data_IF_467626044314
#
_entry.id   IF_467626044314
#
_cell.length_a   1.000
_cell.length_b   1.000
_cell.length_c   1.000
_cell.angle_alpha   90.00
_cell.angle_beta   90.00
_cell.angle_gamma   90.00
#
_symmetry.space_group_name_H-M   'P 1'
#
loop_
_entity.id
_entity.type
_entity.pdbx_description
1 polymer ?
#
# COMPACT_ATOMS: atom_id res chain seq x y z
N UNK A 1 15.83 -27.22 3.88
CA UNK A 1 16.06 -25.90 3.17
C UNK A 1 16.06 -24.58 4.74
N UNK A 2 17.27 -24.27 5.39
CA UNK A 2 17.61 -23.78 6.07
C UNK A 2 17.38 -22.16 5.54
N UNK A 3 15.93 -21.58 5.81
CA UNK A 3 15.61 -20.15 5.47
C UNK A 3 15.93 -19.28 6.70
N UNK A 4 16.93 -19.67 7.32
CA UNK A 4 17.05 -18.72 8.79
C UNK A 4 18.43 -17.25 8.12
N UNK A 5 17.56 -16.58 7.60
CA UNK A 5 18.89 -15.46 7.63
C UNK A 5 17.51 -14.60 8.69
N UNK A 6 17.40 -14.99 10.01
CA UNK A 6 16.84 -13.89 10.42
C UNK A 6 17.74 -12.30 10.77
N UNK A 7 16.62 -11.13 10.07
CA UNK A 7 17.90 -9.88 9.98
C UNK A 7 17.56 -9.35 11.14
N UNK A 8 18.83 -8.76 12.44
CA UNK A 8 18.69 -7.81 13.11
C UNK A 8 18.38 -6.32 12.89
N UNK A 9 17.51 -6.45 13.36
CA UNK A 9 16.69 -4.77 13.29
C UNK A 9 17.66 -3.75 14.00
N UNK A 10 18.06 -4.26 15.05
CA UNK A 10 18.70 -3.43 15.82
C UNK A 10 20.36 -3.32 15.89
N UNK A 11 20.79 -4.48 15.35
CA UNK A 11 22.79 -4.40 15.45
C UNK A 11 23.02 -4.46 14.21
N UNK A 12 22.53 -4.58 12.69
CA UNK A 12 23.13 -4.55 11.50
C UNK A 12 22.96 -3.71 10.82
N UNK A 13 24.07 -3.19 9.82
CA UNK A 13 24.29 -1.80 9.20
C UNK A 13 23.14 -1.13 8.30
N UNK A 14 22.79 -0.31 8.75
CA UNK A 14 21.50 0.37 7.99
C UNK A 14 21.62 0.65 6.74
N UNK A 15 22.53 0.83 5.98
CA UNK A 15 22.49 0.27 4.28
C UNK A 15 22.32 -1.00 4.18
N UNK A 16 23.23 -2.09 4.54
CA UNK A 16 22.92 -3.18 4.18
C UNK A 16 21.39 -3.82 4.35
N UNK A 17 20.94 -3.73 5.55
CA UNK A 17 19.92 -4.08 6.00
C UNK A 17 18.35 -3.39 5.76
N UNK A 18 18.39 -2.01 5.01
CA UNK A 18 17.54 -1.63 4.06
C UNK A 18 17.70 -2.33 2.74
N UNK A 19 18.02 -2.20 1.96
CA UNK A 19 18.11 -3.04 0.04
C UNK A 19 18.05 -4.25 0.91
N UNK A 20 18.30 -4.87 1.58
CA UNK A 20 18.12 -6.71 2.17
C UNK A 20 16.47 -6.56 2.75
N UNK A 21 15.82 -5.34 2.90
CA UNK A 21 14.01 -5.36 3.51
C UNK A 21 13.47 -4.56 1.88
N UNK A 22 13.94 -4.11 1.50
CA UNK A 22 13.06 -3.01 0.11
C UNK A 22 13.35 -3.90 -0.93
N UNK A 23 14.40 -4.84 -1.71
CA UNK A 23 14.21 -5.58 -3.10
C UNK A 23 13.68 -6.54 -2.90
N UNK A 24 13.36 -7.26 -1.95
CA UNK A 24 12.48 -7.92 -1.94
C UNK A 24 11.03 -7.27 -1.58
N UNK A 25 10.60 -6.62 -1.00
CA UNK A 25 9.37 -5.44 -0.70
C UNK A 25 8.92 -5.01 -2.69
N UNK A 26 10.04 -4.51 -3.00
CA UNK A 26 10.09 -4.25 -4.49
C UNK A 26 9.28 -4.97 -5.39
N UNK A 27 10.29 -6.38 -5.29
CA UNK A 27 10.07 -7.70 -6.20
C UNK A 27 8.67 -8.06 -6.11
N UNK A 28 7.88 -8.15 -5.03
CA UNK A 28 6.61 -8.44 -4.02
C UNK A 28 5.65 -7.45 -4.92
N UNK A 29 6.03 -6.25 -5.18
CA UNK A 29 5.35 -5.15 -6.02
C UNK A 29 5.01 -5.49 -7.44
N UNK A 30 6.27 -5.88 -8.08
CA UNK A 30 6.47 -6.36 -9.12
C UNK A 30 5.33 -7.57 -9.64
N UNK A 31 5.97 -8.68 -8.75
CA UNK A 31 4.95 -10.11 -9.23
C UNK A 31 3.78 -9.97 -8.91
N UNK A 32 3.38 -8.86 -7.96
CA UNK A 32 2.15 -8.51 -7.91
C UNK A 32 1.40 -7.91 -8.84
N UNK A 33 2.46 -7.05 -9.52
CA UNK A 33 1.35 -6.22 -10.98
C UNK A 33 1.65 -7.09 -12.22
N UNK A 34 2.75 -8.17 -12.76
CA UNK A 34 2.79 -8.99 -12.98
C UNK A 34 1.58 -10.02 -13.25
N UNK A 35 1.15 -10.18 -12.25
CA UNK A 35 -0.07 -11.65 -12.02
C UNK A 35 -1.26 -10.67 -12.53
N UNK A 36 -1.72 -9.65 -11.86
CA UNK A 36 -2.80 -8.80 -11.86
C UNK A 36 -3.05 -8.43 -13.89
N UNK A 37 -1.61 -8.80 -14.67
CA UNK A 37 -1.73 -8.39 -15.74
C UNK A 37 -1.82 -9.16 -16.38
N UNK A 38 -1.25 -10.70 -16.03
CA UNK A 38 -1.84 -12.37 -16.60
C UNK A 38 -2.89 -12.78 -16.43
N UNK A 39 -4.03 -12.17 -15.32
CA UNK A 39 -4.90 -12.16 -15.09
C UNK A 39 -5.77 -12.02 -16.35
N UNK A 40 -5.66 -10.74 -16.58
CA UNK A 40 -6.13 -9.69 -17.36
C UNK A 40 -6.17 -10.06 -18.87
N UNK A 41 -4.86 -10.63 -19.18
CA UNK A 41 -4.86 -11.00 -20.43
C UNK A 41 -5.60 -12.51 -20.88
N UNK A 42 -5.62 -13.45 -19.85
CA UNK A 42 -6.14 -14.78 -20.00
C UNK A 42 -7.53 -13.97 -19.86
N UNK A 43 -8.48 -13.10 -19.12
CA UNK A 43 -10.01 -12.76 -19.31
C UNK A 43 -10.18 -12.02 -20.55
N UNK A 44 -9.19 -11.40 -21.33
CA UNK A 44 -9.06 -10.28 -22.03
C UNK A 44 -9.25 -11.19 -23.61
N UNK A 45 -8.80 -12.71 -23.65
CA UNK A 45 -8.95 -13.84 -24.31
C UNK A 45 -9.89 -14.99 -24.31
N UNK A 46 -10.57 -14.97 -23.34
CA UNK A 46 -11.86 -15.74 -23.52
C UNK A 46 -12.56 -15.71 -24.94
N UNK A 47 -12.86 -16.83 -25.48
CA UNK A 47 -13.85 -16.87 -27.11
C UNK A 47 -14.94 -15.80 -26.83
N UNK A 48 -15.28 -15.19 -27.63
CA UNK A 48 -16.72 -14.34 -27.91
C UNK A 48 -17.01 -13.69 -26.86
N UNK A 49 -16.65 -13.54 -25.89
CA UNK A 49 -17.21 -12.79 -24.40
C UNK A 49 -15.69 -11.85 -23.86
N UNK A 50 -14.75 -12.34 -24.51
CA UNK A 50 -13.53 -11.13 -23.27
C UNK A 50 -13.49 -10.05 -23.25
N UNK A 51 -13.74 -9.39 -24.72
CA UNK A 51 -14.19 -7.60 -24.11
C UNK A 51 -14.91 -7.41 -23.11
N UNK A 52 -16.18 -7.79 -23.46
CA UNK A 52 -17.15 -7.79 -22.38
C UNK A 52 -16.58 -8.03 -20.94
N UNK A 53 -16.36 -9.48 -21.09
CA UNK A 53 -15.87 -9.69 -19.52
C UNK A 53 -14.57 -9.23 -19.04
N UNK A 54 -13.39 -8.65 -19.50
CA UNK A 54 -12.82 -7.76 -18.78
C UNK A 54 -13.07 -6.68 -18.87
N UNK A 55 -13.87 -5.92 -19.40
CA UNK A 55 -15.04 -4.82 -18.52
C UNK A 55 -15.90 -4.92 -17.72
N UNK A 56 -16.33 -5.80 -17.65
CA UNK A 56 -17.01 -6.52 -16.23
C UNK A 56 -16.44 -6.48 -15.09
N UNK A 57 -15.31 -7.37 -15.07
CA UNK A 57 -14.12 -7.48 -13.74
C UNK A 57 -13.23 -6.19 -13.74
N UNK A 58 -13.17 -4.74 -14.54
CA UNK A 58 -12.81 -3.91 -14.46
C UNK A 58 -13.32 -2.89 -13.56
N UNK A 59 -14.88 -3.36 -13.66
CA UNK A 59 -15.74 -2.50 -13.41
C UNK A 59 -15.77 -2.88 -11.53
N UNK A 60 -15.24 -4.46 -11.08
CA UNK A 60 -15.10 -4.91 -9.79
C UNK A 60 -14.15 -4.24 -9.01
N UNK A 61 -12.77 -3.44 -9.79
CA UNK A 61 -11.59 -3.61 -9.47
C UNK A 61 -12.01 -2.14 -8.23
N UNK A 62 -12.85 -1.30 -8.37
CA UNK A 62 -12.99 -0.37 -6.88
C UNK A 62 -13.35 -0.91 -5.63
N UNK A 63 -14.28 -1.91 -5.89
CA UNK A 63 -14.94 -2.75 -4.94
C UNK A 63 -13.58 -3.49 -4.24
N UNK A 64 -12.96 -4.03 -4.88
CA UNK A 64 -11.69 -4.85 -4.76
C UNK A 64 -10.41 -4.19 -4.00
N UNK A 65 -10.52 -3.00 -4.52
CA UNK A 65 -9.71 -1.86 -3.64
C UNK A 65 -10.16 -1.47 -2.35
N UNK A 66 -11.67 -1.15 -2.23
CA UNK A 66 -11.91 -0.94 -1.09
C UNK A 66 -11.82 -2.30 -0.03
N UNK A 67 -12.10 -3.44 -0.45
CA UNK A 67 -12.16 -4.59 0.60
C UNK A 67 -10.06 -4.82 0.59
N UNK A 68 -9.38 -4.51 -0.09
CA UNK A 68 -7.70 -4.50 0.22
C UNK A 68 -7.82 -3.13 1.34
N UNK A 69 -8.35 -2.00 1.00
CA UNK A 69 -8.28 -0.87 1.91
C UNK A 69 -8.28 -1.45 3.12
N UNK A 70 -9.72 -2.33 4.03
CA UNK A 70 -9.68 -2.48 4.96
C UNK A 70 -8.69 -3.68 6.00
N UNK A 71 -7.89 -4.08 4.85
CA UNK A 71 -6.88 -5.16 5.06
C UNK A 71 -5.64 -4.19 5.43
N UNK A 72 -5.80 -3.13 4.64
CA UNK A 72 -4.40 -2.27 4.94
C UNK A 72 -4.78 -1.53 6.54
N UNK A 73 -5.94 -0.80 6.65
CA UNK A 73 -6.50 -0.33 7.87
C UNK A 73 -6.02 -0.56 8.98
N UNK A 74 -6.19 -2.09 9.21
CA UNK A 74 -5.59 -3.01 10.56
C UNK A 74 -4.09 -3.57 9.83
N UNK A 75 -3.53 -4.04 9.08
CA UNK A 75 -2.16 -4.31 9.12
C UNK A 75 -1.17 -3.41 8.82
N UNK A 76 -1.57 -2.21 8.51
CA UNK A 76 -0.48 -1.14 7.87
C UNK A 76 -0.26 -0.30 9.43
N UNK A 77 -1.09 -0.47 10.00
CA UNK A 77 -1.65 0.11 11.25
C UNK A 77 -0.74 -0.71 12.64
N UNK A 78 -1.47 -2.02 12.59
CA UNK A 78 -0.91 -2.71 13.21
C UNK A 78 0.25 -3.87 13.28
N UNK A 79 1.07 -3.57 12.29
CA UNK A 79 2.44 -4.23 11.85
C UNK A 79 3.69 -3.21 12.48
N UNK A 80 3.46 -1.75 12.11
CA UNK A 80 4.43 -1.03 12.79
C UNK A 80 4.87 -0.62 14.30
N UNK A 81 3.24 -0.84 14.80
CA UNK A 81 2.69 -0.88 16.32
C UNK A 81 3.96 -2.23 16.65
N UNK A 82 3.47 -3.11 16.26
CA UNK A 82 4.20 -4.75 16.75
C UNK A 82 5.75 -4.50 16.61
N UNK A 83 5.88 -3.97 15.69
CA UNK A 83 7.64 -3.59 15.33
C UNK A 83 8.21 -2.31 16.23
N UNK A 84 7.45 -1.69 16.72
CA UNK A 84 7.83 -0.47 17.72
C UNK A 84 8.08 -1.28 19.24
N UNK A 85 7.14 -2.21 19.89
CA UNK A 85 7.29 -2.96 20.63
C UNK A 85 7.99 -3.90 20.95
N UNK A 86 8.19 -4.41 19.65
CA UNK A 86 9.38 -5.60 19.44
C UNK A 86 10.81 -4.45 20.23
N UNK A 87 10.69 -3.41 19.46
CA UNK A 87 12.33 -2.42 19.85
C UNK A 87 12.19 -2.36 21.34
N UNK A 88 11.08 -2.46 21.89
CA UNK A 88 11.10 -2.34 23.46
C UNK A 88 10.94 -3.59 24.09
N UNK A 89 11.31 -4.44 23.31
CA UNK A 89 11.44 -6.07 23.63
C UNK A 89 10.40 -6.51 24.71
N UNK A 90 9.53 -5.91 24.76
CA UNK A 90 7.79 -6.28 24.57
C UNK A 90 6.98 -7.20 23.85
N UNK A 91 7.47 -8.51 23.62
CA UNK A 91 7.43 -9.42 22.49
C UNK A 91 5.65 -9.85 22.75
N UNK A 92 5.42 -9.81 24.19
CA UNK A 92 3.88 -10.81 24.74
C UNK A 92 3.28 -9.42 24.35
N UNK A 93 3.41 -7.56 24.22
CA UNK A 93 2.82 -6.82 23.89
C UNK A 93 2.30 -6.98 22.78
N UNK A 94 3.53 -6.97 21.83
CA UNK A 94 3.64 -7.11 20.03
C UNK A 94 2.80 -8.32 19.49
N UNK A 95 3.12 -9.71 20.37
CA UNK A 95 1.98 -10.91 19.94
C UNK A 95 0.28 -10.64 20.24
N UNK A 96 -0.14 -9.78 21.47
CA UNK A 96 -1.17 -9.68 21.41
C UNK A 96 -1.78 -8.17 20.61
N UNK A 97 -0.99 -7.50 19.91
CA UNK A 97 -1.26 -6.69 18.82
C UNK A 97 -1.62 -7.71 17.32
N UNK A 98 -1.16 -8.41 17.13
CA UNK A 98 -0.93 -9.46 15.90
C UNK A 98 -2.02 -10.18 16.36
N UNK A 99 -2.33 -10.80 17.54
CA UNK A 99 -3.97 -11.42 17.75
C UNK A 99 -5.21 -10.86 18.06
N UNK A 100 -5.13 -9.17 18.13
CA UNK A 100 -5.93 -8.21 18.42
C UNK A 100 -6.54 -8.33 16.57
N UNK A 101 -4.99 -8.14 15.65
CA UNK A 101 -5.10 -7.61 14.38
C UNK A 101 -5.75 -8.35 13.40
N UNK A 102 -5.38 -9.94 13.75
CA UNK A 102 -6.12 -11.06 12.80
C UNK A 102 -7.38 -11.43 13.53
N UNK A 103 -8.34 -11.26 14.56
CA UNK A 103 -9.63 -11.49 14.88
C UNK A 103 -10.04 -9.95 13.86
N UNK A 104 -9.73 -8.96 14.03
CA UNK A 104 -10.25 -8.25 13.49
C UNK A 104 -10.54 -7.92 11.78
N UNK A 105 -9.31 -8.59 11.17
CA UNK A 105 -9.64 -8.98 10.07
C UNK A 105 -10.07 -10.05 9.23
N UNK A 106 -10.49 -10.98 10.42
CA UNK A 106 -11.37 -11.85 10.70
C UNK A 106 -13.11 -11.73 10.71
N UNK A 107 -12.83 -10.77 11.19
CA UNK A 107 -14.37 -10.12 11.50
C UNK A 107 -14.83 -8.92 10.23
N UNK A 108 -13.86 -8.09 9.65
CA UNK A 108 -13.96 -7.40 8.48
C UNK A 108 -14.40 -8.09 7.47
N UNK A 109 -13.72 -9.57 7.29
CA UNK A 109 -13.58 -10.17 6.05
C UNK A 109 -15.00 -10.78 6.00
N UNK A 110 -15.68 -11.45 6.91
CA UNK A 110 -16.97 -11.67 7.04
C UNK A 110 -18.19 -10.51 6.87
N UNK A 111 -18.09 -9.59 7.58
CA UNK A 111 -18.26 -8.06 7.60
C UNK A 111 -18.72 -7.88 6.27
N UNK A 112 -17.51 -8.06 5.17
CA UNK A 112 -17.75 -7.06 3.76
C UNK A 112 -17.51 -8.24 3.06
N UNK A 113 -17.27 -9.66 3.74
CA UNK A 113 -18.35 -10.56 2.36
C UNK A 113 -20.18 -10.81 2.56
N UNK A 114 -20.55 -10.69 3.24
CA UNK A 114 -21.99 -9.85 3.82
C UNK A 114 -22.64 -8.79 3.19
N UNK A 115 -21.66 -7.79 3.21
CA UNK A 115 -21.97 -6.66 2.75
C UNK A 115 -22.14 -6.93 1.64
N UNK A 116 -20.78 -7.11 0.70
CA UNK A 116 -20.50 -7.40 -0.65
C UNK A 116 -21.77 -7.81 -1.37
N UNK A 117 -21.67 -9.52 -0.79
CA UNK A 117 -22.81 -10.62 -1.40
C UNK A 117 -24.31 -9.91 -1.42
N UNK A 118 -25.05 -9.50 -0.61
CA UNK A 118 -25.98 -8.61 -0.01
C UNK A 118 -26.60 -7.51 -1.21
N UNK A 119 -25.44 -6.95 -1.40
CA UNK A 119 -25.14 -5.21 -2.40
C UNK A 119 -24.40 -5.38 -3.39
N UNK A 120 -24.47 -6.51 -3.95
CA UNK A 120 -23.37 -6.46 -5.33
C UNK A 120 -24.05 -5.78 -6.46
N UNK A 121 -25.11 -6.24 -6.84
CA UNK A 121 -25.48 -5.40 -8.24
C UNK A 121 -26.02 -4.07 -7.62
N UNK A 122 -26.13 -3.14 -6.36
CA UNK A 122 -26.44 -1.98 -6.69
C UNK A 122 -25.44 -1.22 -6.36
N UNK A 123 -24.06 -1.87 -5.88
CA UNK A 123 -22.42 -1.39 -5.84
C UNK A 123 -22.14 -1.72 -7.30
N UNK A 124 -22.16 -2.58 -7.78
CA UNK A 124 -21.74 -2.92 -9.47
C UNK A 124 -22.27 -1.31 -10.10
N UNK A 125 -23.55 -1.27 -10.34
CA UNK A 125 -24.00 -0.11 -11.09
C UNK A 125 -23.47 1.19 -10.17
N UNK A 126 -23.57 1.41 -9.18
CA UNK A 126 -22.93 2.36 -8.53
C UNK A 126 -21.74 2.93 -9.41
N UNK A 127 -20.59 1.66 -9.59
CA UNK A 127 -19.38 1.98 -9.95
C UNK A 127 -19.32 1.90 -11.61
N UNK A 128 -20.29 1.90 -12.36
CA UNK A 128 -20.47 1.47 -13.87
C UNK A 128 -20.54 0.73 -14.45
N UNK A 129 -21.38 -0.51 -13.77
CA UNK A 129 -22.08 -1.42 -14.99
C UNK A 129 -22.92 -0.82 -15.40
N UNK A 130 -22.87 -1.68 -16.59
CA UNK A 130 -23.85 -1.79 -17.49
C UNK A 130 -24.86 -3.07 -18.21
N UNK A 131 -25.75 -3.20 -18.17
CA UNK A 131 -26.97 -4.53 -18.93
C UNK A 131 -26.03 -5.37 -19.48
N UNK A 132 -25.00 -5.02 -20.56
CA UNK A 132 -24.61 -6.04 -21.03
C UNK A 132 -22.87 -6.61 -20.24
N UNK A 133 -22.72 -5.84 -19.06
CA UNK A 133 -21.79 -6.00 -18.33
C UNK A 133 -21.78 -6.42 -16.78
N UNK A 134 -22.99 -6.83 -16.05
CA UNK A 134 -23.38 -6.42 -15.03
C UNK A 134 -22.90 -8.30 -14.90
N UNK A 135 -23.75 -9.25 -15.85
CA UNK A 135 -23.73 -10.85 -15.13
C UNK A 135 -22.17 -11.26 -15.05
N UNK A 136 -21.43 -10.67 -15.81
CA UNK A 136 -19.99 -11.09 -15.98
C UNK A 136 -19.47 -10.36 -14.26
N UNK A 137 -19.40 -9.28 -14.04
CA UNK A 137 -19.05 -8.34 -13.06
C UNK A 137 -19.75 -9.22 -11.60
N UNK A 138 -20.73 -9.48 -11.59
CA UNK A 138 -21.46 -10.01 -10.44
C UNK A 138 -20.78 -11.51 -10.03
N UNK A 139 -21.28 -12.12 -11.44
CA UNK A 139 -20.19 -13.74 -11.66
C UNK A 139 -18.80 -13.74 -10.54
N UNK A 140 -17.91 -12.54 -11.18
CA UNK A 140 -16.57 -12.42 -10.41
C UNK A 140 -16.69 -12.08 -9.14
N UNK A 141 -17.17 -11.31 -8.73
CA UNK A 141 -17.96 -10.22 -7.74
C UNK A 141 -18.38 -11.29 -6.44
N UNK A 142 -19.11 -12.38 -6.49
CA UNK A 142 -19.74 -13.01 -5.12
C UNK A 142 -18.71 -13.92 -5.39
N UNK A 143 -17.94 -14.80 -6.24
CA UNK A 143 -16.78 -15.56 -6.28
C UNK A 143 -16.10 -14.93 -4.83
N UNK A 144 -15.19 -13.53 -5.68
CA UNK A 144 -14.13 -12.95 -4.99
C UNK A 144 -14.73 -12.73 -3.43
N UNK A 145 -15.57 -12.09 -3.68
CA UNK A 145 -16.25 -11.88 -2.11
C UNK A 145 -15.97 -12.72 -1.01
N UNK A 146 -16.77 -14.31 -1.54
CA UNK A 146 -16.77 -15.09 -0.73
C UNK A 146 -15.14 -15.78 -0.24
N UNK A 147 -14.35 -15.04 -0.93
CA UNK A 147 -12.62 -15.43 -1.06
C UNK A 147 -12.03 -14.17 -0.18
N UNK A 148 -12.63 -13.23 0.57
CA UNK A 148 -12.53 -12.53 1.24
C UNK A 148 -11.52 -12.77 2.16
N UNK A 149 -11.95 -13.61 2.80
CA UNK A 149 -11.31 -14.24 4.73
C UNK A 149 -10.12 -14.30 3.54
N UNK A 150 -9.68 -14.75 2.86
CA UNK A 150 -8.20 -14.98 2.48
C UNK A 150 -7.51 -14.15 1.84
N UNK A 151 -8.20 -13.39 1.47
CA UNK A 151 -7.43 -12.31 1.31
C UNK A 151 -6.89 -11.10 2.31
N UNK A 152 -7.84 -11.16 2.93
CA UNK A 152 -8.04 -10.01 4.53
C UNK A 152 -6.83 -11.30 5.02
N UNK A 153 -6.41 -12.24 5.51
CA UNK A 153 -5.60 -12.58 6.01
C UNK A 153 -4.53 -13.02 5.06
N UNK A 154 -3.98 -13.06 3.93
CA UNK A 154 -2.96 -13.18 3.37
C UNK A 154 -1.90 -11.25 3.05
N UNK A 155 -3.35 -10.63 2.74
CA UNK A 155 -2.45 -9.13 3.28
C UNK A 155 -2.51 -8.79 4.06
N UNK A 156 -3.17 -8.74 5.22
CA UNK A 156 -3.25 -8.52 6.73
C UNK A 156 -2.29 -8.83 7.52
N UNK A 157 -1.96 -10.18 7.43
CA UNK A 157 -0.65 -10.73 8.23
C UNK A 157 0.53 -10.41 7.54
N UNK A 158 0.83 -10.64 6.52
CA UNK A 158 1.88 -10.83 5.81
C UNK A 158 2.78 -9.62 6.12
N UNK A 159 1.88 -8.40 6.56
CA UNK A 159 2.81 -7.19 7.03
C UNK A 159 3.40 -7.01 8.48
N UNK A 160 2.87 -8.16 8.98
CA UNK A 160 3.29 -8.69 10.35
C UNK A 160 4.56 -9.59 10.01
N UNK A 161 4.93 -10.46 9.10
CA UNK A 161 5.89 -10.61 8.88
C UNK A 161 7.00 -9.87 8.30
N UNK A 162 6.72 -9.35 7.69
CA UNK A 162 7.84 -7.91 7.13
C UNK A 162 8.13 -7.20 7.89
N UNK A 163 7.06 -6.79 9.09
CA UNK A 163 7.11 -5.64 10.33
C UNK A 163 8.78 -6.48 11.22
N UNK A 164 8.74 -7.56 11.13
CA UNK A 164 9.82 -8.56 11.97
C UNK A 164 11.32 -8.82 11.27
N UNK A 165 11.25 -8.32 10.04
CA UNK A 165 12.32 -8.66 9.01
C UNK A 165 12.23 -9.44 8.34
N UNK A 166 11.05 -10.56 7.98
CA UNK A 166 11.52 -11.30 7.74
C UNK A 166 10.93 -11.22 5.90
N UNK A 167 11.65 -9.93 5.28
CA UNK A 167 11.14 -9.72 3.99
C UNK A 167 10.92 -10.59 2.38
N UNK A 168 11.77 -11.66 2.69
CA UNK A 168 12.06 -12.57 1.81
C UNK A 168 11.18 -13.41 1.85
N UNK A 169 10.60 -13.74 3.18
CA UNK A 169 9.49 -14.79 3.46
C UNK A 169 7.87 -14.24 3.39
N UNK A 170 8.33 -12.59 3.50
CA UNK A 170 6.84 -11.94 2.94
C UNK A 170 6.68 -12.01 1.45
N UNK A 171 7.59 -11.50 0.25
CA UNK A 171 7.74 -11.98 -0.91
C UNK A 171 7.78 -13.26 -0.94
N UNK A 172 8.00 -14.25 -0.31
CA UNK A 172 7.50 -15.78 -0.70
C UNK A 172 6.24 -15.47 -1.06
N UNK A 173 5.19 -15.18 0.34
CA UNK A 173 3.77 -15.07 -0.12
C UNK A 173 3.10 -14.62 -0.61
N UNK A 174 3.86 -13.97 -1.81
CA UNK A 174 3.31 -12.97 -2.87
C UNK A 174 3.61 -13.88 -3.93
N UNK A 175 4.73 -14.78 -4.01
CA UNK A 175 4.77 -15.09 -5.70
C UNK A 175 4.06 -16.62 -5.41
N UNK A 176 4.09 -16.75 -4.36
CA UNK A 176 3.46 -18.45 -4.20
C UNK A 176 1.86 -18.25 -4.74
N UNK A 177 1.23 -16.95 -4.15
CA UNK A 177 -0.09 -16.74 -4.49
C UNK A 177 0.15 -16.78 -6.22
N UNK A 178 1.04 -15.33 -6.82
CA UNK A 178 0.97 -15.44 -8.41
C UNK A 178 1.49 -16.40 -9.25
N UNK A 179 2.31 -16.82 -9.00
CA UNK A 179 2.55 -18.78 -9.56
C UNK A 179 1.34 -19.51 -9.56
N UNK A 180 0.77 -19.63 -8.26
CA UNK A 180 -0.80 -20.46 -8.32
C UNK A 180 -1.49 -20.17 -9.05
N UNK A 181 -1.95 -18.55 -9.20
CA UNK A 181 -3.13 -18.01 -9.97
C UNK A 181 -2.40 -18.09 -11.47
N UNK A 182 -1.42 -17.93 -12.08
CA UNK A 182 -1.21 -17.70 -13.62
C UNK A 182 -1.27 -19.32 -13.78
N UNK A 183 -0.82 -20.60 -12.71
CA UNK A 183 -1.01 -21.84 -13.43
C UNK A 183 -2.63 -21.84 -13.21
N UNK A 184 -3.46 -21.80 -12.66
CA UNK A 184 -4.80 -21.99 -11.93
C UNK A 184 -5.78 -21.44 -13.26
N UNK A 185 -5.71 -19.86 -13.77
CA UNK A 185 -6.32 -18.93 -14.57
C UNK A 185 -6.65 -19.97 -15.95
N UNK A 186 -5.62 -20.49 -16.38
CA UNK A 186 -6.03 -20.83 -17.52
C UNK A 186 -6.95 -22.32 -17.48
N UNK A 187 -6.87 -22.87 -16.73
CA UNK A 187 -7.20 -24.06 -16.38
C UNK A 187 -8.77 -24.06 -15.89
N UNK A 188 -8.91 -23.03 -15.07
CA UNK A 188 -10.30 -22.74 -14.78
C UNK A 188 -11.12 -22.15 -15.91
N UNK A 189 -10.58 -20.89 -16.44
CA UNK A 189 -11.10 -20.00 -17.34
C UNK A 189 -11.53 -21.08 -18.72
N UNK A 190 -9.71 -22.10 -19.49
CA UNK A 190 -10.02 -22.45 -20.65
C UNK A 190 -10.72 -24.11 -20.87
N UNK A 191 -9.88 -24.66 -19.40
CA UNK A 191 -9.89 -26.03 -19.81
C UNK A 191 -11.58 -26.42 -19.13
N UNK A 192 -11.80 -26.29 -18.31
CA UNK A 192 -13.16 -26.03 -17.49
C UNK A 192 -14.56 -25.56 -17.72
N UNK A 193 -14.24 -24.74 -18.77
CA UNK A 193 -14.98 -23.45 -19.48
C UNK A 193 -15.67 -22.69 -18.35
N UNK A 194 -15.27 -22.05 -17.53
CA UNK A 194 -15.53 -21.38 -16.53
C UNK A 194 -15.38 -19.83 -16.78
N UNK A 195 -15.03 -19.42 -17.82
CA UNK A 195 -14.55 -18.02 -18.12
C UNK A 195 -14.36 -16.93 -16.59
N UNK A 196 -15.37 -15.73 -16.78
CA UNK A 196 -15.05 -15.52 -15.31
C UNK A 196 -14.92 -15.93 -14.14
N UNK A 197 -15.91 -16.29 -14.01
CA UNK A 197 -16.14 -17.54 -12.47
C UNK A 197 -14.84 -18.15 -12.23
N UNK A 198 -13.93 -18.76 -13.52
CA UNK A 198 -12.53 -19.40 -13.12
C UNK A 198 -11.57 -18.54 -12.96
N UNK A 199 -11.53 -17.22 -13.16
CA UNK A 199 -10.48 -16.06 -12.95
C UNK A 199 -10.69 -16.19 -11.47
N UNK A 200 -12.08 -15.59 -11.23
CA UNK A 200 -12.14 -15.26 -9.63
C UNK A 200 -11.81 -16.48 -8.33
N UNK A 201 -12.64 -17.89 -8.78
CA UNK A 201 -12.08 -19.15 -8.13
C UNK A 201 -10.45 -18.83 -8.32
N UNK A 202 -9.70 -18.81 -9.75
CA UNK A 202 -7.70 -19.25 -9.29
C UNK A 202 -7.50 -17.99 -8.14
N UNK A 203 -8.59 -17.07 -8.51
CA UNK A 203 -8.00 -15.79 -7.48
C UNK A 203 -8.30 -15.82 -6.06
N UNK A 204 -9.42 -16.92 -5.42
CA UNK A 204 -9.53 -16.91 -4.14
C UNK A 204 -8.43 -18.22 -3.84
N UNK A 205 -8.20 -18.97 -4.64
CA UNK A 205 -7.81 -20.47 -4.62
C UNK A 205 -5.77 -19.98 -3.95
N UNK A 206 -5.87 -19.50 -5.02
CA UNK A 206 -3.89 -18.91 -4.77
C UNK A 206 -4.36 -17.61 -3.69
N UNK A 207 -5.06 -16.46 -3.42
CA UNK A 207 -5.23 -16.29 -2.04
C UNK A 207 -5.20 -17.19 -0.89
N UNK A 208 -5.86 -18.35 -0.73
CA UNK A 208 -6.03 -19.57 0.28
C UNK A 208 -4.91 -19.87 0.53
N UNK A 209 -4.40 -20.49 -0.46
CA UNK A 209 -2.98 -21.08 -0.50
C UNK A 209 -1.80 -19.84 0.27
N UNK A 210 -1.98 -18.64 0.02
CA UNK A 210 -0.91 -17.59 0.38
C UNK A 210 -1.28 -17.63 1.35
N UNK A 211 -2.66 -17.40 2.32
CA UNK A 211 -3.14 -17.66 3.52
C UNK A 211 -2.64 -18.52 4.65
N UNK A 212 -2.20 -19.84 3.88
CA UNK A 212 -1.89 -21.04 4.76
C UNK A 212 -0.97 -20.42 4.79
N UNK A 213 0.00 -20.37 3.68
CA UNK A 213 1.61 -20.28 3.79
C UNK A 213 1.75 -18.90 5.14
N UNK A 214 0.87 -18.08 5.21
CA UNK A 214 1.36 -16.88 6.06
C UNK A 214 0.90 -17.59 7.31
N UNK A 215 -0.03 -18.34 7.69
CA UNK A 215 -0.38 -18.56 8.95
C UNK A 215 0.45 -20.22 9.86
N UNK A 216 0.81 -20.46 8.31
CA UNK A 216 1.91 -21.51 9.09
C UNK A 216 2.69 -20.78 9.73
N UNK A 217 3.72 -19.82 8.64
CA UNK A 217 4.89 -18.95 9.04
C UNK A 217 4.35 -18.34 10.67
N UNK A 218 3.35 -17.54 11.58
CA UNK A 218 3.53 -16.81 12.24
C UNK A 218 2.76 -17.84 13.47
N UNK A 219 2.48 -19.06 13.36
CA UNK A 219 2.29 -20.08 14.36
C UNK A 219 3.37 -21.21 13.98
N UNK A 220 4.29 -20.97 13.28
CA UNK A 220 5.51 -21.87 13.34
C UNK A 220 6.48 -21.46 14.31
N UNK A 221 7.69 -22.15 14.72
CA UNK A 221 8.74 -22.15 15.49
C UNK A 221 9.85 -21.09 15.14
N UNK A 222 9.90 -20.22 13.70
CA UNK A 222 10.85 -19.88 12.87
C UNK A 222 10.27 -17.67 13.35
N UNK A 223 8.94 -17.91 13.39
CA UNK A 223 8.32 -16.70 13.88
C UNK A 223 9.25 -15.39 15.14
N UNK A 224 9.72 -14.55 15.49
CA UNK A 224 9.71 -13.88 16.67
C UNK A 224 8.20 -13.84 17.47
N UNK A 225 7.63 -12.96 16.53
CA UNK A 225 6.14 -12.67 16.88
C UNK A 225 4.95 -14.21 16.29
N UNK A 226 4.36 -14.74 17.68
CA UNK A 226 4.15 -16.36 17.58
C UNK A 226 2.44 -15.84 17.40
N UNK A 227 1.74 -16.09 16.75
CA UNK A 227 0.21 -16.03 16.80
C UNK A 227 -0.37 -17.05 17.42
N UNK A 228 -0.73 -16.78 18.61
CA UNK A 228 -1.39 -17.45 20.04
C UNK A 228 -2.30 -17.21 20.02
N UNK A 229 -3.52 -18.28 20.47
CA UNK A 229 -4.91 -18.36 20.28
C UNK A 229 -5.52 -18.04 21.47
N UNK A 230 -4.43 -17.83 22.39
CA UNK A 230 -5.10 -16.30 23.85
C UNK A 230 -4.69 -15.22 23.41
N UNK A 231 -4.30 -14.92 22.39
CA UNK A 231 -4.42 -13.46 22.07
C UNK A 231 -5.38 -13.41 21.07
N UNK A 232 -6.12 -14.37 20.88
CA UNK A 232 -7.45 -14.04 20.03
C UNK A 232 -8.79 -13.29 20.98
N UNK A 233 -8.44 -11.97 21.44
CA UNK A 233 -9.48 -11.19 22.32
C UNK A 233 -9.32 -9.57 21.42
N UNK A 234 -10.65 -9.27 21.19
CA UNK A 234 -10.38 -8.31 20.40
C UNK A 234 -10.64 -7.25 22.10
N UNK A 235 -9.55 -6.52 22.37
CA UNK A 235 -9.35 -5.49 23.01
C UNK A 235 -9.21 -4.29 22.44
N UNK A 236 -10.16 -3.17 22.57
CA UNK A 236 -10.27 -1.81 22.53
C UNK A 236 -8.55 -1.00 22.34
N UNK A 237 -8.36 -0.81 23.67
CA UNK A 237 -6.92 -0.20 23.91
C UNK A 237 -5.73 -0.91 22.85
N UNK A 238 -6.03 -2.31 22.75
CA UNK A 238 -4.91 -2.54 21.79
C UNK A 238 -4.89 -2.35 20.40
N UNK A 239 -6.45 -3.05 20.01
CA UNK A 239 -6.56 -2.44 18.57
C UNK A 239 -7.33 -1.14 17.65
N UNK A 240 -7.70 -0.42 18.91
CA UNK A 240 -8.08 1.31 18.61
C UNK A 240 -6.83 1.95 18.03
N UNK A 241 -5.47 2.09 18.83
CA UNK A 241 -4.70 2.79 18.66
C UNK A 241 -3.92 2.14 16.92
N UNK A 242 -4.21 0.75 16.76
CA UNK A 242 -3.49 0.36 15.47
C UNK A 242 -4.23 0.80 14.23
N UNK A 243 -5.45 0.85 14.62
CA UNK A 243 -6.92 1.47 13.40
C UNK A 243 -6.47 2.85 13.40
N UNK A 244 -6.48 3.58 13.92
CA UNK A 244 -5.95 5.12 13.67
C UNK A 244 -4.70 5.29 13.37
N UNK A 245 -4.06 4.06 13.22
CA UNK A 245 -2.62 4.16 12.54
C UNK A 245 -2.75 4.32 11.12
N UNK A 246 -3.22 3.05 10.77
CA UNK A 246 -3.89 2.30 9.70
C UNK A 246 -5.22 3.38 8.74
N UNK A 247 -5.88 4.32 9.26
CA UNK A 247 -6.70 4.93 9.13
C UNK A 247 -5.89 6.04 7.62
N UNK A 248 -4.46 6.01 8.04
CA UNK A 248 -3.77 6.87 6.60
C UNK A 248 -3.63 5.68 5.66
N UNK A 249 -3.25 4.68 5.57
CA UNK A 249 -3.49 3.71 4.15
C UNK A 249 -4.50 3.56 4.00
N UNK A 250 -5.50 3.28 4.79
CA UNK A 250 -6.84 3.02 4.14
C UNK A 250 -7.78 4.09 3.45
N UNK A 251 -7.08 5.23 3.78
CA UNK A 251 -7.60 6.67 3.11
C UNK A 251 -6.81 6.84 1.55
N UNK A 252 -5.65 6.40 1.62
CA UNK A 252 -4.48 6.30 0.47
C UNK A 252 -5.26 5.36 -0.41
N UNK A 253 -6.01 4.04 0.19
CA UNK A 253 -6.12 2.86 -1.04
C UNK A 253 -7.48 3.27 -1.53
N UNK A 254 -8.52 3.73 -0.51
CA UNK A 254 -9.72 4.12 -0.73
C UNK A 254 -10.22 5.26 -1.58
N UNK A 255 -9.18 6.14 -1.75
CA UNK A 255 -9.70 7.17 -2.55
C UNK A 255 -9.11 7.43 -3.87
N UNK A 256 -7.98 5.69 -3.89
CA UNK A 256 -7.61 5.69 -5.63
C UNK A 256 -8.72 5.54 -6.52
N UNK A 257 -10.12 4.61 -5.89
CA UNK A 257 -10.88 5.02 -6.46
C UNK A 257 -11.78 5.50 -7.17
N UNK A 258 -11.83 6.62 -5.58
CA UNK A 258 -12.27 7.98 -6.11
C UNK A 258 -11.85 8.45 -7.18
N UNK A 259 -10.72 8.69 -7.23
CA UNK A 259 -10.04 9.62 -8.19
C UNK A 259 -9.97 9.90 -9.29
N UNK A 260 -9.95 8.11 -9.98
CA UNK A 260 -9.78 7.87 -11.23
C UNK A 260 -11.40 8.00 -11.82
N UNK A 261 -12.66 8.36 -10.72
CA UNK A 261 -13.66 8.68 -11.17
C UNK A 261 -14.07 10.22 -11.12
N UNK A 262 -13.58 10.92 -10.44
CA UNK A 262 -13.49 12.19 -10.60
C UNK A 262 -12.45 12.63 -11.86
N UNK A 263 -11.31 12.54 -12.00
CA UNK A 263 -10.27 12.49 -13.41
C UNK A 263 -11.24 12.35 -15.03
N UNK A 264 -11.90 10.71 -14.20
CA UNK A 264 -12.46 10.22 -15.61
C UNK A 264 -13.69 11.41 -16.07
N UNK A 265 -14.56 11.48 -15.38
CA UNK A 265 -15.40 12.72 -15.41
C UNK A 265 -15.38 13.64 -15.52
N UNK A 266 -14.70 14.75 -15.15
CA UNK A 266 -14.18 16.29 -15.47
C UNK A 266 -13.04 16.00 -16.74
N UNK A 267 -12.26 14.94 -17.34
CA UNK A 267 -12.10 15.20 -18.52
C UNK A 267 -12.87 14.73 -19.48
N UNK A 268 -14.13 13.89 -19.33
CA UNK A 268 -14.67 13.70 -20.29
C UNK A 268 -15.63 14.72 -20.57
N UNK A 269 -16.17 15.69 -19.82
CA UNK A 269 -16.86 16.94 -19.85
C UNK A 269 -15.96 18.32 -20.82
N UNK A 270 -14.93 18.05 -20.44
CA UNK A 270 -14.06 19.31 -21.23
C UNK A 270 -12.93 18.88 -22.58
N UNK A 271 -12.95 17.29 -22.55
CA UNK A 271 -12.00 16.95 -23.39
C UNK A 271 -12.26 15.69 -24.18
N UNK A 272 -13.43 15.07 -23.68
CA UNK A 272 -14.33 14.17 -24.28
C UNK A 272 -13.43 12.70 -24.23
N UNK A 273 -13.49 11.72 -24.97
CA UNK A 273 -13.11 10.34 -24.76
C UNK A 273 -11.38 10.21 -25.15
N UNK A 274 -10.98 11.44 -25.52
CA UNK A 274 -9.82 10.87 -25.84
C UNK A 274 -8.67 11.60 -24.64
N UNK A 275 -9.56 12.28 -23.70
CA UNK A 275 -8.73 12.96 -22.96
C UNK A 275 -8.39 12.01 -21.56
N UNK A 276 -9.72 11.11 -21.52
CA UNK A 276 -10.10 10.19 -20.66
C UNK A 276 -8.78 8.38 -21.11
N UNK A 277 -8.41 8.61 -22.39
CA UNK A 277 -7.84 7.34 -22.41
C UNK A 277 -6.53 7.62 -22.45
N UNK A 278 -5.91 8.97 -22.29
CA UNK A 278 -4.85 9.67 -22.01
C UNK A 278 -4.79 9.31 -20.79
N UNK A 279 -5.41 10.18 -19.94
CA UNK A 279 -5.79 9.68 -18.29
C UNK A 279 -5.54 8.50 -17.80
N UNK A 280 -6.58 7.35 -18.34
CA UNK A 280 -6.13 5.89 -17.78
C UNK A 280 -4.60 5.44 -18.25
N UNK A 281 -3.46 6.18 -19.96
CA UNK A 281 -2.42 5.43 -19.70
C UNK A 281 -1.77 6.38 -18.48
N UNK A 282 -2.13 7.60 -18.36
CA UNK A 282 -0.96 7.95 -17.36
C UNK A 282 -1.11 7.21 -15.94
N UNK A 283 -2.64 7.36 -15.59
CA UNK A 283 -2.78 6.32 -14.38
C UNK A 283 -2.17 5.09 -14.17
N UNK A 284 -2.51 4.56 -15.46
CA UNK A 284 -1.31 3.53 -15.34
C UNK A 284 0.21 3.22 -15.70
N UNK A 285 0.67 4.16 -16.03
CA UNK A 285 2.54 4.74 -15.52
C UNK A 285 2.71 4.91 -14.53
N UNK A 286 1.81 5.76 -13.92
CA UNK A 286 1.87 5.85 -12.18
C UNK A 286 1.82 5.06 -11.48
N UNK A 287 0.76 4.03 -11.79
CA UNK A 287 0.99 2.62 -10.98
C UNK A 287 1.89 1.86 -11.03
N UNK A 288 2.75 1.81 -12.06
CA UNK A 288 4.03 1.00 -12.13
C UNK A 288 4.94 2.04 -11.82
N UNK A 289 5.38 3.33 -11.71
CA UNK A 289 6.54 4.24 -11.17
C UNK A 289 6.16 3.89 -9.66
N UNK A 290 5.08 3.81 -9.33
CA UNK A 290 4.86 3.83 -7.43
C UNK A 290 5.13 2.08 -7.37
N UNK A 291 5.25 1.09 -7.55
CA UNK A 291 5.78 0.18 -7.48
C UNK A 291 7.11 0.13 -6.20
N UNK A 292 8.08 0.61 -7.04
CA UNK A 292 9.40 1.14 -6.47
C UNK A 292 9.62 1.41 -5.08
N UNK A 293 8.75 3.01 -5.11
CA UNK A 293 8.58 3.47 -3.96
C UNK A 293 8.27 2.93 -2.66
N UNK A 294 6.83 1.96 -2.84
CA UNK A 294 6.64 1.24 -2.12
C UNK A 294 7.12 0.19 -1.47
N UNK A 295 8.31 -0.31 -1.78
CA UNK A 295 9.03 -1.31 -1.50
C UNK A 295 10.39 -1.03 -0.63
N UNK A 296 10.49 0.56 -1.20
CA UNK A 296 11.43 1.20 -0.31
C UNK A 296 11.19 1.32 0.84
N UNK A 297 9.67 2.30 1.37
CA UNK A 297 9.34 2.74 2.27
C UNK A 297 8.68 1.10 3.21
N UNK A 298 7.93 0.54 2.54
CA UNK A 298 8.03 -1.76 3.09
C UNK A 298 9.38 -1.68 3.80
N UNK A 299 10.53 -1.82 3.14
CA UNK A 299 11.39 -2.04 3.37
C UNK A 299 12.16 -1.12 5.24
N UNK A 300 11.75 -0.33 4.99
CA UNK A 300 12.25 1.11 5.76
C UNK A 300 11.53 0.62 6.92
N UNK A 301 10.36 0.42 6.78
CA UNK A 301 9.28 0.56 7.98
C UNK A 301 9.78 -0.09 9.23
N UNK A 302 9.81 -1.43 9.05
CA UNK A 302 10.61 -2.59 10.36
C UNK A 302 11.59 -1.98 10.79
N UNK A 303 12.45 -1.33 9.88
CA UNK A 303 13.93 -0.83 11.11
C UNK A 303 13.32 0.80 11.49
N UNK A 304 12.45 1.76 11.04
CA UNK A 304 12.65 2.43 11.80
C UNK A 304 11.43 2.51 13.21
N UNK A 305 10.74 1.80 12.91
CA UNK A 305 9.73 1.23 14.11
C UNK A 305 10.64 0.77 15.25
N UNK A 306 11.19 -0.63 14.56
CA UNK A 306 11.91 -1.10 15.58
C UNK A 306 13.13 -0.60 16.59
N UNK A 307 13.84 0.33 15.59
CA UNK A 307 14.90 1.32 16.26
C UNK A 307 14.23 2.20 16.96
N UNK A 308 12.82 3.23 16.69
CA UNK A 308 12.11 4.14 17.57
C UNK A 308 11.95 3.06 18.61
N UNK A 309 11.11 2.36 18.78
CA UNK A 309 10.75 1.22 20.07
C UNK A 309 12.06 1.08 21.00
N UNK A 310 13.30 0.94 20.28
CA UNK A 310 14.09 0.91 21.53
C UNK A 310 14.79 1.85 21.27
N UNK A 311 13.98 3.17 21.36
CA UNK A 311 14.52 4.20 21.84
C UNK A 311 16.59 4.43 20.82
N UNK A 312 17.01 4.25 20.05
CA UNK A 312 18.02 4.20 19.21
C UNK A 312 17.72 5.52 18.13
N UNK A 313 17.75 6.64 18.38
CA UNK A 313 17.58 7.66 17.93
C UNK A 313 18.42 7.92 16.83
N UNK A 314 19.64 7.57 16.48
CA UNK A 314 20.78 7.06 15.77
C UNK A 314 20.98 6.84 14.34
N UNK A 315 20.14 5.44 14.94
CA UNK A 315 19.45 4.37 13.96
C UNK A 315 18.38 5.12 12.90
N UNK A 316 17.39 5.16 13.29
CA UNK A 316 16.34 5.93 13.24
C UNK A 316 16.21 7.05 12.57
N UNK A 317 17.37 8.05 12.45
CA UNK A 317 17.80 9.42 11.79
C UNK A 317 18.58 8.84 10.42
N UNK A 318 19.62 7.69 10.68
CA UNK A 318 20.44 7.09 9.28
C UNK A 318 19.26 6.07 8.39
N UNK A 319 18.33 5.46 8.67
CA UNK A 319 17.29 4.88 8.50
C UNK A 319 16.53 5.49 7.91
N UNK A 320 15.95 6.88 8.12
CA UNK A 320 14.76 8.24 7.56
C UNK A 320 15.91 8.59 5.83
N UNK A 321 17.41 8.88 6.75
CA UNK A 321 18.08 9.64 5.97
C UNK A 321 18.02 8.57 4.55
N UNK A 322 18.10 7.43 4.50
CA UNK A 322 18.34 6.57 3.27
C UNK A 322 17.28 6.59 2.39
N UNK A 323 15.82 6.26 3.04
CA UNK A 323 14.56 6.11 2.73
C UNK A 323 14.73 7.54 2.01
N UNK A 324 14.56 8.18 2.33
CA UNK A 324 14.49 9.78 1.65
C UNK A 324 14.83 9.77 0.37
N UNK A 325 16.82 9.62 0.67
CA UNK A 325 17.79 10.04 -1.04
C UNK A 325 17.03 8.81 -1.72
N UNK A 326 16.56 7.16 -1.26
CA UNK A 326 16.66 6.70 -2.26
C UNK A 326 15.20 6.80 -3.11
N UNK A 327 13.78 7.17 -2.05
CA UNK A 327 13.05 8.25 -2.77
C UNK A 327 13.14 9.18 -3.73
N UNK A 328 13.72 10.24 -3.17
CA UNK A 328 14.30 11.51 -4.18
C UNK A 328 14.88 11.11 -5.29
N UNK A 329 15.76 10.27 -5.49
CA UNK A 329 16.96 9.55 -6.18
C UNK A 329 16.16 8.71 -7.10
N UNK A 330 15.13 7.88 -6.77
CA UNK A 330 14.08 7.52 -7.90
C UNK A 330 13.01 8.20 -8.66
N UNK A 331 12.29 9.09 -7.85
CA UNK A 331 11.24 9.93 -7.94
C UNK A 331 11.92 10.74 -9.12
N UNK A 332 13.03 11.14 -8.93
CA UNK A 332 14.14 12.16 -9.57
C UNK A 332 14.86 11.20 -11.23
N UNK A 333 15.31 10.53 -11.21
CA UNK A 333 15.24 9.29 -12.30
C UNK A 333 13.84 9.63 -13.14
N UNK A 334 12.73 8.90 -12.60
CA UNK A 334 11.34 8.69 -13.00
C UNK A 334 11.00 10.06 -13.63
N UNK A 335 11.06 11.24 -12.76
CA UNK A 335 10.87 12.59 -13.47
C UNK A 335 11.36 13.07 -14.90
N UNK A 336 12.55 12.60 -15.04
CA UNK A 336 13.96 12.92 -16.11
C UNK A 336 13.21 12.06 -16.96
N UNK A 337 12.93 10.78 -16.65
CA UNK A 337 12.40 9.77 -18.14
C UNK A 337 11.60 10.39 -18.86
N UNK A 338 10.13 10.53 -17.54
CA UNK A 338 9.07 10.87 -18.07
C UNK A 338 9.43 12.93 -18.79
N UNK A 339 9.49 13.33 -18.53
CA UNK A 339 10.22 14.78 -18.94
C UNK A 339 11.05 14.70 -20.68
N UNK A 340 11.76 13.99 -20.72
CA UNK A 340 12.83 13.83 -21.87
C UNK A 340 12.46 12.36 -22.94
N UNK A 341 11.78 11.39 -22.16
CA UNK A 341 10.99 10.74 -23.29
C UNK A 341 9.76 9.92 -23.03
N UNK A 342 8.56 11.16 -23.17
CA UNK A 342 7.13 10.71 -22.76
C UNK A 342 6.88 9.80 -23.80
N UNK A 343 7.06 9.88 -24.89
CA UNK A 343 7.07 9.26 -26.08
C UNK A 343 7.37 7.48 -25.83
N UNK A 344 8.07 7.30 -25.08
CA UNK A 344 8.50 5.89 -24.60
C UNK A 344 7.26 5.23 -24.15
N UNK A 345 7.23 6.18 -22.95
CA UNK A 345 5.68 5.75 -22.03
C UNK A 345 4.75 5.61 -22.65
N UNK A 346 4.15 6.52 -23.52
CA UNK A 346 2.77 6.66 -24.26
C UNK A 346 2.47 5.37 -25.82
N UNK A 347 4.07 4.88 -26.05
CA UNK A 347 4.13 4.25 -26.76
C UNK A 347 3.84 2.44 -27.12
N UNK A 348 3.80 2.78 -25.08
CA UNK A 348 3.92 1.19 -24.46
C UNK A 348 2.95 0.63 -24.79
N UNK A 349 1.36 1.66 -24.35
CA UNK A 349 0.03 1.73 -24.19
C UNK A 349 -0.84 1.68 -25.68
N UNK A 350 -0.45 2.68 -26.09
CA UNK A 350 -0.81 3.06 -28.07
C UNK A 350 -0.12 3.27 -29.37
N UNK A 351 -0.46 3.03 -30.12
CA UNK A 351 -0.30 3.67 -31.50
C UNK A 351 -0.47 4.06 -31.89
N UNK A 352 -2.26 5.02 -31.75
CA UNK A 352 -2.65 5.86 -32.60
C UNK A 352 -2.21 6.97 -31.93
N UNK A 353 -1.74 7.95 -33.35
CA UNK A 353 -1.02 9.23 -32.90
C UNK A 353 -2.07 9.96 -32.10
N UNK A 354 -3.06 10.59 -32.47
CA UNK A 354 -4.09 11.56 -31.75
C UNK A 354 -3.52 11.07 -30.23
N UNK A 355 -4.52 9.77 -29.84
CA UNK A 355 -4.11 9.42 -28.27
C UNK A 355 -2.65 9.85 -27.96
N UNK A 356 -1.64 9.47 -28.49
CA UNK A 356 0.06 9.65 -28.44
C UNK A 356 0.01 10.73 -27.96
N UNK A 357 -0.18 12.31 -28.88
CA UNK A 357 -0.02 13.60 -29.08
C UNK A 357 -0.63 13.92 -27.54
N UNK A 358 -1.53 13.50 -27.43
CA UNK A 358 -2.63 14.07 -25.98
C UNK A 358 -1.85 13.27 -24.96
N UNK A 359 -1.62 12.38 -24.84
CA UNK A 359 -0.78 11.25 -23.79
C UNK A 359 0.38 12.41 -23.31
N UNK A 360 1.42 12.45 -24.65
CA UNK A 360 3.03 13.09 -24.29
C UNK A 360 3.28 13.90 -23.51
N UNK A 361 1.70 14.97 -24.16
CA UNK A 361 1.75 16.53 -23.33
C UNK A 361 0.70 16.36 -21.83
N UNK A 362 0.07 15.48 -21.78
CA UNK A 362 -0.53 15.32 -20.70
C UNK A 362 0.74 15.00 -19.72
N UNK A 363 1.55 13.54 -20.06
CA UNK A 363 2.50 13.12 -18.99
C UNK A 363 3.06 14.35 -18.71
N UNK A 364 4.15 14.86 -19.15
CA UNK A 364 4.83 16.15 -18.85
C UNK A 364 4.06 17.16 -17.92
N UNK A 365 2.77 17.44 -17.89
CA UNK A 365 2.44 17.82 -16.66
C UNK A 365 2.06 17.49 -15.70
N UNK A 366 1.21 16.05 -15.85
CA UNK A 366 1.03 15.53 -14.24
C UNK A 366 2.23 14.68 -13.87
N UNK A 367 3.26 14.57 -14.32
CA UNK A 367 4.48 13.95 -14.02
C UNK A 367 5.26 14.83 -13.55
N UNK A 368 5.02 16.52 -13.79
CA UNK A 368 5.65 17.79 -13.37
C UNK A 368 5.91 17.93 -11.96
N UNK A 369 5.12 17.22 -11.02
CA UNK A 369 5.18 16.87 -9.48
C UNK A 369 5.76 16.03 -9.31
N UNK A 370 6.27 15.18 -9.60
CA UNK A 370 6.47 13.73 -9.71
C UNK A 370 8.13 13.79 -8.59
N UNK A 371 8.91 14.78 -8.86
CA UNK A 371 10.35 14.78 -8.02
C UNK A 371 9.83 14.91 -6.72
N UNK A 372 9.53 15.83 -6.75
CA UNK A 372 9.01 16.28 -4.69
C UNK A 372 8.11 15.26 -4.19
N UNK A 373 7.45 14.36 -5.17
CA UNK A 373 6.43 13.33 -4.37
C UNK A 373 7.72 12.14 -4.00
N UNK A 374 8.73 12.06 -4.63
CA UNK A 374 9.65 10.73 -2.86
C UNK A 374 9.85 11.51 -1.94
N UNK A 375 9.83 12.98 -1.25
CA UNK A 375 9.97 12.99 -0.07
C UNK A 375 8.32 13.03 0.19
N UNK A 376 7.40 13.53 0.05
CA UNK A 376 5.99 13.11 0.51
C UNK A 376 5.86 11.63 0.96
N UNK A 377 6.23 10.52 0.12
CA UNK A 377 6.03 9.27 0.59
C UNK A 377 6.85 8.96 1.90
N UNK A 378 8.49 9.86 2.09
CA UNK A 378 9.26 9.19 2.54
C UNK A 378 9.19 9.35 4.14
N UNK A 379 8.89 11.14 4.32
CA UNK A 379 8.35 11.75 5.63
C UNK A 379 6.72 11.10 5.69
N UNK A 380 5.57 10.94 4.84
CA UNK A 380 4.53 10.24 5.50
C UNK A 380 4.59 8.59 5.87
N UNK A 381 4.71 7.79 5.16
CA UNK A 381 5.51 6.63 5.82
C UNK A 381 6.43 6.16 6.89
N UNK A 382 7.40 7.38 7.32
CA UNK A 382 8.51 7.48 8.83
C UNK A 382 6.80 8.08 9.79
N UNK A 383 5.90 8.70 9.44
CA UNK A 383 5.22 9.06 10.73
C UNK A 383 4.55 7.85 10.66
N UNK A 384 4.12 7.39 9.70
CA UNK A 384 3.53 5.72 10.02
C UNK A 384 4.29 5.02 11.38
N UNK A 385 5.43 5.07 10.45
CA UNK A 385 6.61 3.55 11.04
C UNK A 385 6.88 4.12 12.65
N UNK A 386 7.04 5.97 13.12
CA UNK A 386 7.00 6.19 14.48
C UNK A 386 5.62 6.40 15.16
N UNK A 387 4.41 5.79 14.97
CA UNK A 387 3.61 5.37 15.24
C UNK A 387 2.43 6.74 15.51
N UNK A 388 2.97 7.49 14.68
CA UNK A 388 2.02 9.23 14.57
C UNK A 388 0.34 9.11 13.92
N UNK A 389 -0.43 8.47 14.37
CA UNK A 389 -1.51 8.13 13.59
C UNK A 389 -2.12 9.99 12.90
N UNK A 390 -2.11 10.85 13.91
CA UNK A 390 -2.86 11.70 13.89
C UNK A 390 -2.64 12.87 12.67
N UNK A 391 -0.74 13.01 12.30
CA UNK A 391 -0.52 13.50 11.45
C UNK A 391 -0.08 12.95 10.18
N UNK A 392 -0.07 11.59 10.30
CA UNK A 392 -0.17 10.66 8.68
C UNK A 392 -1.67 10.20 8.22
N UNK A 393 -2.87 10.67 9.09
CA UNK A 393 -4.10 10.52 8.44
C UNK A 393 -4.16 11.70 8.06
N UNK A 394 -3.73 12.65 8.59
CA UNK A 394 -4.21 14.54 8.42
C UNK A 394 -3.24 14.52 7.30
N UNK A 395 -2.01 14.34 6.47
CA UNK A 395 -1.44 14.54 5.61
C UNK A 395 -1.83 13.23 4.55
N UNK A 396 -2.53 12.09 4.46
CA UNK A 396 -3.14 11.42 3.51
C UNK A 396 -4.86 12.33 3.37
N UNK A 397 -5.44 12.40 4.08
CA UNK A 397 -6.73 13.31 3.72
C UNK A 397 -6.22 14.72 3.10
N UNK A 398 -5.41 15.30 2.93
CA UNK A 398 -4.94 16.79 2.55
C UNK A 398 -4.60 16.63 1.62
N UNK A 399 -4.08 15.50 1.06
CA UNK A 399 -3.42 15.64 -0.12
C UNK A 399 -4.56 15.06 -1.18
N UNK A 400 -5.04 14.16 -0.77
CA UNK A 400 -6.43 13.50 -1.91
C UNK A 400 -7.67 14.18 -1.76
N UNK A 401 -8.23 14.35 -0.55
CA UNK A 401 -9.42 14.52 -0.30
C UNK A 401 -9.76 16.39 -0.15
N UNK A 402 -8.83 17.04 0.39
CA UNK A 402 -8.88 18.40 0.67
C UNK A 402 -8.27 19.43 -0.44
N UNK A 403 -7.33 18.47 -1.21
CA UNK A 403 -6.59 19.40 -2.05
C UNK A 403 -7.28 18.99 -3.54
N UNK A 404 -6.67 17.81 -3.60
CA UNK A 404 -6.64 16.93 -5.20
C UNK A 404 -8.14 17.40 -5.57
N UNK A 405 -8.58 16.29 -4.89
CA UNK A 405 -10.74 16.83 -5.48
C UNK A 405 -10.99 17.44 -5.71
N UNK A 406 -11.24 18.83 -5.18
CA UNK A 406 -11.60 19.76 -5.00
C UNK A 406 -10.51 20.64 -6.62
N UNK A 407 -9.44 20.94 -6.86
CA UNK A 407 -8.83 21.42 -7.61
C UNK A 407 -8.95 20.59 -8.79
N UNK A 408 -9.45 19.32 -8.99
CA UNK A 408 -9.94 18.57 -10.12
C UNK A 408 -11.50 19.56 -10.78
N UNK A 409 -12.15 20.09 -10.01
CA UNK A 409 -13.02 20.53 -10.54
C UNK A 409 -13.28 22.03 -10.48
N UNK A 410 -12.57 22.44 -9.46
CA UNK A 410 -12.29 24.17 -9.35
C UNK A 410 -11.21 24.74 -10.54
N UNK A 411 -10.40 24.19 -10.67
CA UNK A 411 -9.39 24.73 -11.17
C UNK A 411 -9.44 24.97 -12.75
N UNK A 412 -10.78 23.73 -13.84
CA UNK A 412 -11.07 24.13 -14.58
C UNK A 412 -11.63 25.61 -14.71
N UNK A 413 -12.41 25.94 -13.94
CA UNK A 413 -13.26 27.32 -13.57
C UNK A 413 -12.50 28.62 -14.17
N UNK A 414 -11.15 28.50 -13.60
CA UNK A 414 -10.40 29.39 -14.10
C UNK A 414 -9.38 30.06 -15.17
N UNK A 415 -9.15 28.53 -15.13
CA UNK A 415 -8.07 28.60 -16.86
C UNK A 415 -8.94 28.28 -18.30
N UNK A 416 -8.66 29.12 -18.94
CA UNK A 416 -8.90 28.75 -20.42
C UNK A 416 -9.12 27.46 -21.12
N UNK A 417 -7.80 26.76 -20.92
CA UNK A 417 -7.45 25.38 -21.41
C UNK A 417 -7.98 24.70 -20.14
N UNK A 418 -9.27 24.26 -20.18
CA UNK A 418 -10.26 23.05 -18.90
C UNK A 418 -9.27 21.57 -19.06
N UNK A 419 -8.41 21.08 -19.98
CA UNK A 419 -8.24 20.26 -19.78
C UNK A 419 -6.90 19.88 -19.19
N UNK A 420 -6.11 21.12 -19.62
CA UNK A 420 -4.96 21.53 -18.66
C UNK A 420 -5.08 21.65 -17.62
N UNK A 421 -6.10 22.51 -17.31
CA UNK A 421 -6.22 22.65 -15.52
C UNK A 421 -6.44 21.28 -15.24
N UNK A 422 -7.36 20.35 -15.48
CA UNK A 422 -7.92 19.07 -15.20
C UNK A 422 -6.27 18.27 -14.61
N UNK A 423 -5.48 18.05 -15.65
CA UNK A 423 -4.27 17.42 -15.52
C UNK A 423 -3.25 18.15 -14.52
N UNK A 424 -3.63 19.19 -14.43
CA UNK A 424 -2.31 20.49 -13.42
C UNK A 424 -3.03 20.01 -12.15
N UNK A 425 -4.02 19.83 -11.59
CA UNK A 425 -5.00 19.36 -10.80
C UNK A 425 -3.71 18.50 -9.68
N UNK A 426 -3.24 17.73 -10.05
CA UNK A 426 -1.86 16.61 -9.25
C UNK A 426 -1.11 17.05 -9.15
N UNK A 427 -0.41 17.68 -9.82
CA UNK A 427 1.29 18.83 -9.70
C UNK A 427 1.05 19.52 -8.52
N UNK A 428 -0.30 20.18 -8.88
CA UNK A 428 -0.30 21.26 -7.49
C UNK A 428 -0.43 20.90 -6.31
N UNK A 429 -1.34 19.98 -6.44
CA UNK A 429 -1.99 19.03 -4.83
C UNK A 429 -0.78 18.79 -4.08
N UNK A 430 0.18 17.93 -4.97
CA UNK A 430 1.37 16.83 -4.30
C UNK A 430 2.18 18.49 -4.01
N UNK A 431 2.51 19.31 -4.78
CA UNK A 431 3.45 20.32 -4.50
C UNK A 431 3.17 20.74 -2.93
N UNK A 432 1.52 21.53 -3.01
CA UNK A 432 0.94 21.65 -1.66
C UNK A 432 1.13 20.26 -0.85
N UNK A 433 0.74 19.40 -0.90
CA UNK A 433 0.71 18.06 -0.06
C UNK A 433 2.76 17.79 0.04
N UNK A 434 3.19 18.19 -0.51
CA UNK A 434 4.78 18.34 -0.17
C UNK A 434 5.24 19.10 0.69
N UNK A 435 4.95 20.19 0.67
CA UNK A 435 5.29 21.40 1.20
C UNK A 435 4.43 21.30 2.58
N UNK A 436 3.11 20.95 2.62
CA UNK A 436 2.78 20.98 3.99
C UNK A 436 3.49 19.73 5.00
N UNK A 437 3.96 18.43 4.32
CA UNK A 437 4.60 17.09 4.74
C UNK A 437 5.77 17.90 5.43
N UNK A 438 6.14 18.26 4.20
CA UNK A 438 8.08 18.64 4.82
C UNK A 438 8.26 19.26 6.03
N UNK A 439 7.24 20.27 6.00
CA UNK A 439 6.85 21.28 7.05
C UNK A 439 7.11 20.81 8.52
N UNK A 440 5.62 20.05 8.65
CA UNK A 440 5.17 19.27 9.56
C UNK A 440 6.35 17.98 9.86
N UNK A 441 6.68 17.71 9.19
CA UNK A 441 8.14 17.13 9.39
C UNK A 441 9.52 17.84 9.58
N UNK A 442 9.60 18.66 9.37
CA UNK A 442 10.91 19.12 10.31
C UNK A 442 10.71 19.95 11.37
N UNK A 443 8.95 19.88 11.52
CA UNK A 443 8.80 20.44 13.08
C UNK A 443 8.80 19.46 14.24
N UNK A 444 7.83 18.26 13.95
CA UNK A 444 7.59 17.46 14.61
C UNK A 444 8.65 16.21 14.70
N UNK A 445 9.43 15.98 13.64
CA UNK A 445 10.68 15.28 13.45
C UNK A 445 11.90 15.46 14.47
N UNK A 446 11.97 16.95 14.68
CA UNK A 446 13.23 17.47 15.50
C UNK A 446 12.65 17.66 17.38
N UNK A 447 11.34 17.94 17.34
CA UNK A 447 10.39 17.42 18.75
C UNK A 447 10.52 16.10 19.33
N UNK A 448 10.60 15.19 17.89
CA UNK A 448 10.12 13.73 18.76
C UNK A 448 11.59 13.29 19.17
N UNK A 449 13.03 13.21 18.16
CA UNK A 449 14.26 13.02 18.03
C UNK A 449 14.53 13.82 19.43
N UNK A 450 14.48 15.09 20.06
CA UNK A 450 14.99 15.59 21.37
C UNK A 450 14.38 14.81 22.14
N UNK A 451 12.77 14.36 22.13
CA UNK A 451 12.31 13.72 23.54
C UNK A 451 12.60 11.92 23.70
N UNK A 452 12.99 11.37 22.79
CA UNK A 452 14.44 9.98 22.84
C UNK A 452 15.64 10.63 23.28
N UNK A 453 16.26 11.53 23.05
CA UNK A 453 17.54 11.97 23.58
C UNK A 453 17.63 12.36 25.21
N UNK A 454 16.51 13.15 25.63
CA UNK A 454 16.12 13.57 26.97
C UNK A 454 15.96 12.13 27.68
N UNK A 455 15.02 11.18 27.11
CA UNK A 455 15.12 9.59 27.70
C UNK A 455 16.05 8.90 27.92
N UNK A 456 17.32 8.95 26.91
CA UNK A 456 18.46 8.50 27.00
C UNK A 456 19.48 9.05 28.08
N UNK A 457 18.94 10.24 28.22
CA UNK A 457 19.89 10.90 29.80
C UNK A 457 19.25 10.59 30.79
N UNK A 458 18.05 10.78 31.47
CA UNK A 458 17.41 10.25 32.32
C UNK A 458 17.72 8.70 32.41
N UNK A 459 17.95 8.06 31.71
CA UNK A 459 18.28 6.30 31.92
C UNK A 459 19.77 6.57 32.51
N UNK A 460 20.67 7.06 31.90
CA UNK A 460 22.00 7.09 32.20
C UNK A 460 22.26 7.41 33.39
N UNK A 461 21.55 8.69 33.70
CA UNK A 461 21.46 9.66 35.40
C UNK A 461 21.27 8.62 36.18
N UNK A 462 20.59 8.01 35.74
CA UNK A 462 19.60 7.42 37.05
C UNK A 462 20.10 5.73 37.26
N UNK A 463 21.18 5.22 36.23
CA UNK A 463 22.11 4.28 36.03
C UNK A 463 23.56 4.80 37.18
N UNK A 464 23.82 6.23 37.04
CA UNK A 464 24.94 7.07 37.22
C UNK A 464 24.71 7.20 38.48
N UNK A 465 23.57 7.41 39.04
CA UNK A 465 22.85 7.26 40.48
C UNK A 465 22.52 6.32 41.53
N UNK A 466 22.94 5.24 40.50
CA UNK A 466 22.75 3.17 41.25
C UNK A 466 24.17 2.88 41.47
N UNK A 467 25.08 3.53 40.71
CA UNK A 467 26.56 3.00 41.28
C UNK A 467 27.57 3.84 41.62
N UNK A 468 27.08 4.82 42.43
CA UNK A 468 27.57 5.51 43.33
C UNK A 468 27.66 4.47 44.54
N UNK A 469 28.19 4.11 44.69
CA UNK A 469 28.35 2.93 46.72
C UNK A 469 28.05 4.25 47.80
N UNK A 470 26.89 3.90 48.46
CA UNK A 470 26.87 4.27 49.97
C UNK A 470 28.23 4.81 50.61
N UNK A 471 28.92 6.05 49.96
CA UNK A 471 30.06 5.91 51.18
C UNK A 471 29.10 7.49 51.68
N UNK A 472 28.57 7.56 52.72
CA UNK A 472 28.33 7.95 53.72
C UNK A 472 27.35 7.70 54.79
N UNK A 473 27.58 6.80 55.88
CA UNK A 473 27.01 7.34 56.77
C UNK A 473 27.68 6.07 58.16
N UNK A 474 29.05 6.78 58.39
CA UNK A 474 29.70 6.08 60.00
C UNK A 474 29.02 6.92 60.80
#
# INVERSE_FOLDING_TARGET
MKMSNEVDLGRERIGKLFFMLAVPAILSQLVNALYNMVDRMYIGHIPEVGATALTGVGISFPIIMIISAFAALVAMGGAPRASILMGQQDVKGAEKILGNCCCALLITALVLTVVVISFHTPLLYMFGASENTIEYAQSYMIIYAAGTIFVQLTLGMNAFISAQGFSRISMLTVVIGAITNILLDPILIFVFDMGVQGAALATVISQGISSVWVMRFLMGKQTLLKLRLENFKLKANVLLPSLALGVAPFIMQSTESILVLCFNSSLLQYGGDLAVGAMTILSSVMQFAMLPLSGFTQGAQPIISYNYGANNAGRVKKAFRLLLISCLTYSAILWLLAMVVPDLFAAIFTSDPALTEITVWALRIYMGGCLLFGAQIACQQTFIALGNAKISAFLAMFRKIIVLIPLIYILPMFLEDKVMAVFLAEPIADTLAVLTTVTMFILFFKKLLRGMQDVDQMADSAVSQRSQPDVQKS
#
